data_IF_854502103406
#
_entry.id   IF_854502103406
#
_cell.length_a   1.000
_cell.length_b   1.000
_cell.length_c   1.000
_cell.angle_alpha   90.00
_cell.angle_beta   90.00
_cell.angle_gamma   90.00
#
_symmetry.space_group_name_H-M   'P 1'
#
loop_
_entity.id
_entity.type
_entity.pdbx_description
1 polymer ?
#
# COMPACT_ATOMS: atom_id res chain seq x y z
N UNK A 1 -1.69 -24.12 -40.96
CA UNK A 1 -2.11 -23.33 -39.70
C UNK A 1 -1.49 -22.67 -38.69
N UNK A 2 -0.80 -21.56 -38.62
CA UNK A 2 0.03 -21.14 -37.77
C UNK A 2 -1.01 -20.56 -36.76
N UNK A 3 -1.37 -20.50 -35.34
CA UNK A 3 -1.47 -19.99 -34.26
C UNK A 3 -0.71 -19.06 -34.36
N UNK A 4 -1.31 -17.62 -34.94
CA UNK A 4 -0.60 -16.35 -34.23
C UNK A 4 -0.81 -16.09 -32.65
N UNK A 5 0.42 -16.17 -31.97
CA UNK A 5 0.06 -15.61 -30.21
C UNK A 5 -0.25 -14.31 -30.63
N UNK A 6 -1.31 -13.51 -30.18
CA UNK A 6 -1.67 -12.95 -29.91
C UNK A 6 -1.35 -12.20 -28.53
N UNK A 7 -0.08 -11.68 -28.46
CA UNK A 7 0.05 -10.82 -27.57
C UNK A 7 -0.46 -9.56 -27.45
N UNK A 8 -1.69 -9.68 -26.84
CA UNK A 8 -2.25 -8.43 -26.43
C UNK A 8 -1.25 -7.30 -26.04
N UNK A 9 -1.52 -6.77 -26.60
CA UNK A 9 -0.63 -5.07 -26.12
C UNK A 9 -0.93 -4.83 -24.97
N UNK A 10 -0.45 -4.85 -23.76
CA UNK A 10 -0.80 -4.08 -22.55
C UNK A 10 -1.52 -3.01 -22.69
N UNK A 11 -3.15 -3.50 -22.05
CA UNK A 11 -4.05 -2.63 -22.34
C UNK A 11 -3.40 -1.24 -21.52
N UNK A 12 -3.73 -0.01 -22.28
CA UNK A 12 -3.23 1.12 -21.58
C UNK A 12 -3.61 1.31 -19.91
N UNK A 13 -4.61 1.23 -19.61
CA UNK A 13 -5.24 0.77 -18.36
C UNK A 13 -4.47 -0.28 -17.41
N UNK A 14 -3.54 -0.97 -17.89
CA UNK A 14 -2.61 -1.65 -16.81
C UNK A 14 -1.36 -0.85 -17.18
N UNK A 15 -0.49 -0.35 -17.87
CA UNK A 15 0.39 0.85 -17.98
C UNK A 15 -0.24 1.58 -17.03
N UNK A 16 -1.38 2.09 -16.94
CA UNK A 16 -1.66 3.42 -16.08
C UNK A 16 -1.68 2.84 -14.58
N UNK A 17 -2.41 1.81 -14.22
CA UNK A 17 -2.08 1.18 -12.88
C UNK A 17 -0.96 1.16 -12.61
N UNK A 18 -0.06 0.47 -13.16
CA UNK A 18 1.46 0.18 -12.75
C UNK A 18 2.17 1.65 -12.54
N UNK A 19 1.68 2.33 -13.74
CA UNK A 19 2.84 3.56 -13.47
C UNK A 19 1.69 4.36 -12.00
N UNK A 20 0.87 4.49 -11.87
CA UNK A 20 0.18 5.08 -10.06
C UNK A 20 0.48 4.15 -9.42
N UNK A 21 0.66 2.91 -9.46
CA UNK A 21 1.36 2.26 -7.71
C UNK A 21 2.80 2.10 -8.15
N UNK A 22 2.96 2.14 -8.86
CA UNK A 22 4.69 2.46 -8.81
C UNK A 22 4.91 3.67 -8.70
N UNK A 23 4.58 4.83 -9.06
CA UNK A 23 4.88 6.17 -9.24
C UNK A 23 4.54 6.29 -7.48
N UNK A 24 3.59 6.19 -6.66
CA UNK A 24 3.37 6.39 -5.63
C UNK A 24 3.47 5.57 -4.50
N UNK A 25 4.25 4.28 -4.67
CA UNK A 25 4.98 3.60 -4.12
C UNK A 25 6.54 4.37 -4.17
N UNK A 26 6.47 4.74 -5.04
CA UNK A 26 8.52 5.56 -4.77
C UNK A 26 8.00 6.78 -4.31
N UNK A 27 7.04 7.63 -4.44
CA UNK A 27 7.28 8.83 -3.60
C UNK A 27 7.05 8.80 -1.96
N UNK A 28 6.26 7.69 -1.61
CA UNK A 28 5.88 7.07 -0.44
C UNK A 28 7.53 6.56 -0.01
N UNK A 29 8.05 5.93 -1.00
CA UNK A 29 9.39 5.57 -0.03
C UNK A 29 10.15 6.57 -0.04
N UNK A 30 10.25 7.84 -0.61
CA UNK A 30 10.63 8.90 -1.04
C UNK A 30 10.57 9.88 0.49
N UNK A 31 9.16 9.89 0.70
CA UNK A 31 8.54 10.72 1.53
C UNK A 31 9.49 10.06 2.96
N UNK A 32 9.73 8.74 3.42
CA UNK A 32 9.86 7.98 4.27
C UNK A 32 11.15 7.81 4.84
N UNK A 33 12.22 8.40 3.73
CA UNK A 33 13.50 8.45 4.00
C UNK A 33 13.67 9.67 3.80
N UNK A 34 13.62 10.93 3.65
CA UNK A 34 13.07 11.93 4.17
C UNK A 34 12.76 12.53 5.51
N UNK A 35 11.76 11.69 6.24
CA UNK A 35 11.64 11.64 7.19
C UNK A 35 12.32 11.24 7.92
N UNK A 36 12.94 10.05 8.00
CA UNK A 36 13.74 9.20 8.78
C UNK A 36 15.73 10.23 8.50
N UNK A 37 15.63 10.97 7.53
CA UNK A 37 17.13 11.59 7.62
C UNK A 37 17.06 13.02 8.10
N UNK A 38 15.40 13.76 9.20
CA UNK A 38 15.26 14.70 9.32
C UNK A 38 15.80 14.67 10.94
N UNK A 39 17.10 15.89 11.36
CA UNK A 39 17.41 15.62 12.55
C UNK A 39 16.06 14.96 13.80
N UNK A 40 15.15 15.57 13.37
CA UNK A 40 14.34 15.68 15.17
C UNK A 40 13.40 14.14 15.07
N UNK A 41 14.19 13.40 14.13
CA UNK A 41 13.03 12.20 14.12
C UNK A 41 14.36 11.02 14.81
N UNK A 42 14.02 10.01 16.00
CA UNK A 42 14.31 9.29 16.21
C UNK A 42 14.21 7.85 15.37
N UNK A 43 14.07 8.00 13.97
CA UNK A 43 13.66 6.81 12.84
C UNK A 43 15.16 6.70 12.41
N UNK A 44 16.02 5.94 12.89
CA UNK A 44 17.12 5.22 12.39
C UNK A 44 16.92 3.83 11.72
N UNK A 45 17.75 3.74 10.51
CA UNK A 45 17.29 2.75 9.37
C UNK A 45 18.50 1.83 10.09
N UNK A 46 18.06 0.74 10.48
CA UNK A 46 18.95 -0.06 11.55
C UNK A 46 19.14 -1.30 10.06
N UNK A 47 20.43 -1.31 10.22
CA UNK A 47 21.22 -2.35 9.23
C UNK A 47 22.10 -1.93 7.84
N UNK A 48 22.39 -2.32 6.82
CA UNK A 48 22.70 -1.85 5.47
C UNK A 48 21.64 -1.23 4.56
N UNK A 49 22.55 -0.58 4.31
CA UNK A 49 21.13 0.78 3.34
C UNK A 49 20.49 -0.30 2.13
N UNK A 50 21.27 -0.98 1.69
CA UNK A 50 20.58 -2.08 0.58
C UNK A 50 19.68 -3.02 1.28
N UNK A 51 19.64 -3.48 1.79
CA UNK A 51 18.46 -3.77 3.06
C UNK A 51 17.30 -3.78 3.63
N UNK A 52 17.78 -2.03 4.02
CA UNK A 52 16.54 -1.05 4.21
C UNK A 52 15.97 -0.79 3.04
N UNK A 53 16.52 -0.53 1.82
CA UNK A 53 16.01 0.09 0.68
C UNK A 53 14.99 -0.86 0.18
N UNK A 54 15.70 -2.60 0.00
CA UNK A 54 14.47 -3.63 -0.43
C UNK A 54 13.54 -3.33 0.38
N UNK A 55 13.43 -3.49 1.25
CA UNK A 55 12.08 -4.31 2.70
C UNK A 55 11.30 -2.66 2.57
N UNK A 56 11.84 -1.28 2.64
CA UNK A 56 11.06 -0.18 2.11
C UNK A 56 10.20 -0.26 1.23
N UNK A 57 11.01 -0.57 0.07
CA UNK A 57 10.30 -0.52 -1.22
C UNK A 57 9.55 -1.79 -1.65
N UNK A 58 9.59 -3.07 -0.89
CA UNK A 58 8.45 -4.40 -0.77
C UNK A 58 7.35 -3.68 -0.36
N UNK A 59 7.57 -3.00 1.18
CA UNK A 59 6.47 -2.70 2.03
C UNK A 59 5.91 -1.47 1.25
N UNK A 60 6.23 -0.21 0.64
CA UNK A 60 6.00 0.47 -0.75
C UNK A 60 4.99 -0.14 -1.35
N UNK A 61 5.33 -0.88 -2.08
CA UNK A 61 4.62 -1.86 -3.31
C UNK A 61 3.38 -2.28 -2.47
N UNK A 62 3.33 -3.04 -1.47
CA UNK A 62 2.32 -4.14 -0.88
C UNK A 62 1.27 -2.93 -0.30
N UNK A 63 1.99 -1.87 0.81
CA UNK A 63 1.15 -0.45 1.32
C UNK A 63 0.75 -0.01 0.48
N UNK A 64 0.99 0.23 -0.93
CA UNK A 64 0.51 1.97 -1.13
C UNK A 64 0.18 1.27 -3.00
N UNK A 65 1.32 0.38 -3.45
CA UNK A 65 1.01 0.17 -5.12
C UNK A 65 0.21 -0.60 -5.03
N UNK A 66 -0.01 -1.30 -3.91
CA UNK A 66 -0.97 -2.93 -4.15
C UNK A 66 -2.55 -1.97 -4.37
N UNK A 67 -2.84 -1.56 -3.50
CA UNK A 67 -4.37 -0.58 -3.64
C UNK A 67 -4.62 0.42 -4.21
N UNK A 68 -4.11 1.18 -4.65
CA UNK A 68 -3.72 2.26 -6.02
C UNK A 68 -4.11 0.82 -7.40
N UNK A 69 -3.15 -0.37 -7.73
CA UNK A 69 -3.24 -0.96 -8.73
C UNK A 69 -4.44 -1.31 -8.97
N UNK A 70 -5.30 -1.83 -7.47
CA UNK A 70 -6.57 -2.95 -7.26
C UNK A 70 -7.76 -1.82 -8.02
N UNK A 71 -7.65 -0.36 -7.44
CA UNK A 71 -8.51 0.19 -8.06
C UNK A 71 -8.33 0.74 -9.07
N UNK A 72 -7.34 1.06 -9.75
CA UNK A 72 -7.10 1.56 -11.17
C UNK A 72 -7.28 1.02 -11.75
N UNK A 73 -6.75 -0.68 -11.82
CA UNK A 73 -7.16 -1.79 -12.46
C UNK A 73 -7.92 -2.18 -13.12
N UNK A 74 -8.81 -2.42 -11.46
CA UNK A 74 -10.11 -3.39 -11.02
C UNK A 74 -11.43 -2.77 -10.84
N UNK A 75 -11.27 -1.23 -10.19
CA UNK A 75 -12.23 -0.40 -9.80
C UNK A 75 -12.48 -1.56 -8.35
N UNK A 76 -11.82 -1.96 -7.90
CA UNK A 76 -11.87 -2.20 -6.38
C UNK A 76 -11.31 -1.00 -5.42
N UNK A 77 -12.42 -0.47 -4.97
CA UNK A 77 -12.06 0.56 -3.76
C UNK A 77 -11.86 0.26 -2.24
N UNK A 78 -12.46 -0.71 -1.87
CA UNK A 78 -12.31 -0.76 -0.63
C UNK A 78 -10.89 -1.27 0.25
N UNK A 79 -9.65 -1.80 -0.96
CA UNK A 79 -8.54 -2.08 -0.30
C UNK A 79 -8.18 -0.03 -0.23
N UNK A 80 -8.48 0.65 -1.25
CA UNK A 80 -7.79 2.04 -1.46
C UNK A 80 -8.20 2.90 -0.03
N UNK A 81 -9.78 2.78 -0.02
CA UNK A 81 -10.22 3.18 1.42
C UNK A 81 -9.78 3.23 2.71
N UNK A 82 -9.71 1.60 2.55
CA UNK A 82 -8.20 1.44 4.18
C UNK A 82 -7.01 1.78 3.89
N UNK A 83 -6.62 2.12 3.13
CA UNK A 83 -4.99 2.78 3.02
C UNK A 83 -5.18 3.92 3.59
N UNK A 84 -6.03 4.91 2.91
CA UNK A 84 -6.16 6.33 3.24
C UNK A 84 -6.74 6.40 5.14
N UNK A 85 -7.90 5.22 5.67
CA UNK A 85 -7.85 5.44 6.73
C UNK A 85 -6.78 4.86 7.44
N UNK A 86 -5.58 4.12 7.16
CA UNK A 86 -4.22 4.07 7.74
C UNK A 86 -3.36 5.19 8.04
N UNK A 87 -3.47 5.73 6.54
CA UNK A 87 -2.60 6.74 6.59
C UNK A 87 -2.73 8.02 7.50
N UNK A 88 -4.39 8.46 8.01
CA UNK A 88 -5.05 9.59 8.77
C UNK A 88 -4.58 8.87 10.37
N UNK A 89 -5.14 7.26 10.28
CA UNK A 89 -4.70 6.87 11.96
C UNK A 89 -3.21 6.99 11.91
N UNK A 90 -2.23 7.10 11.12
CA UNK A 90 -1.28 7.05 11.50
C UNK A 90 -0.89 8.58 11.64
N UNK A 91 -1.22 9.44 10.84
CA UNK A 91 -1.07 10.99 11.31
C UNK A 91 -1.02 11.35 12.62
N UNK A 92 -2.35 10.52 13.00
CA UNK A 92 -2.80 11.34 14.22
C UNK A 92 -1.78 10.76 15.13
N UNK A 93 -1.48 9.14 15.64
CA UNK A 93 -0.70 8.42 16.40
C UNK A 93 0.43 9.44 16.48
N UNK A 94 1.48 9.80 15.20
CA UNK A 94 2.39 10.85 15.09
C UNK A 94 2.66 12.26 16.00
N UNK A 95 1.20 12.97 15.44
CA UNK A 95 1.10 14.04 15.73
C UNK A 95 0.41 14.10 17.13
N UNK A 96 -0.22 12.88 17.65
CA UNK A 96 -0.43 12.94 19.38
C UNK A 96 -0.15 11.53 19.75
N UNK A 97 0.84 11.20 20.25
CA UNK A 97 1.10 10.09 20.69
C UNK A 97 0.23 10.36 22.38
N UNK A 98 0.15 8.73 22.50
CA UNK A 98 -0.84 8.04 23.53
C UNK A 98 0.00 8.68 24.52
N UNK A 99 -0.64 9.26 25.76
CA UNK A 99 -0.04 9.84 26.97
C UNK A 99 1.04 8.65 27.07
N UNK A 100 2.34 9.38 27.64
CA UNK A 100 3.20 8.25 28.38
C UNK A 100 4.53 7.94 27.70
N UNK A 101 4.79 8.35 26.27
CA UNK A 101 5.79 8.18 25.53
C UNK A 101 7.01 9.72 25.63
N UNK A 102 6.82 9.98 26.59
CA UNK A 102 7.47 11.51 27.00
C UNK A 102 9.13 10.98 26.93
N UNK A 103 9.58 10.22 26.03
CA UNK A 103 11.09 9.86 25.16
C UNK A 103 10.77 9.35 23.84
N UNK A 104 11.87 9.67 23.04
CA UNK A 104 11.31 10.11 21.56
C UNK A 104 12.16 8.35 21.08
N UNK A 105 11.62 7.34 21.83
CA UNK A 105 12.03 5.82 21.44
C UNK A 105 10.09 5.58 20.81
N UNK A 106 10.37 5.22 19.33
CA UNK A 106 10.10 4.83 18.78
C UNK A 106 8.96 3.15 18.40
N UNK A 107 7.66 2.91 19.18
CA UNK A 107 6.83 2.15 19.30
C UNK A 107 6.02 2.49 18.08
N UNK A 108 5.84 3.95 17.20
CA UNK A 108 4.66 3.69 16.56
C UNK A 108 5.37 3.25 15.23
N UNK A 109 6.64 3.89 15.12
CA UNK A 109 7.24 3.39 13.73
C UNK A 109 7.33 1.61 13.39
N UNK A 110 7.94 0.94 14.67
CA UNK A 110 7.88 -0.69 14.71
C UNK A 110 5.71 -1.08 14.45
N UNK A 111 4.65 -0.24 15.01
CA UNK A 111 3.62 -0.83 14.43
C UNK A 111 3.31 -0.73 13.24
N UNK A 112 4.07 0.15 12.53
CA UNK A 112 3.70 0.51 10.88
C UNK A 112 4.46 -0.49 10.37
N UNK A 113 5.69 -0.71 10.76
CA UNK A 113 6.20 -2.54 9.87
C UNK A 113 5.74 -3.53 10.22
N UNK A 114 5.44 -3.58 11.57
CA UNK A 114 5.01 -5.38 12.06
C UNK A 114 3.61 -5.17 11.55
N UNK A 115 3.16 -4.27 11.77
CA UNK A 115 1.68 -4.05 10.79
C UNK A 115 1.20 -4.24 9.51
N UNK A 116 2.45 -4.06 8.94
CA UNK A 116 2.46 -4.24 7.05
C UNK A 116 1.94 -5.82 7.05
N UNK A 117 2.09 -6.21 7.11
CA UNK A 117 1.85 -8.21 6.63
C UNK A 117 0.35 -8.21 6.95
N UNK A 118 -0.22 -7.55 8.03
CA UNK A 118 -1.15 -7.94 8.09
C UNK A 118 -2.61 -6.81 7.25
N UNK A 119 -1.95 -5.68 6.96
CA UNK A 119 -2.63 -4.82 6.07
C UNK A 119 -2.84 -5.26 4.95
N UNK A 120 -1.68 -6.36 4.49
CA UNK A 120 -1.51 -6.95 2.78
C UNK A 120 -2.89 -8.16 2.71
N UNK A 121 -2.59 -8.56 3.98
CA UNK A 121 -4.07 -9.56 4.18
C UNK A 121 -5.13 -9.29 4.38
N UNK A 122 -5.25 -7.90 4.62
CA UNK A 122 -6.88 -7.32 5.04
C UNK A 122 -7.19 -6.60 3.65
N UNK A 123 -6.30 -6.16 2.32
CA UNK A 123 -6.57 -5.67 2.00
C UNK A 123 -6.86 -6.91 0.45
N UNK A 124 -6.01 -8.03 0.65
CA UNK A 124 -6.72 -9.47 -0.23
C UNK A 124 -7.99 -9.92 0.43
N UNK A 125 -8.27 -9.59 1.83
CA UNK A 125 -10.20 -10.29 2.03
C UNK A 125 -10.67 -9.13 1.68
N UNK A 126 -10.63 -8.05 1.92
CA UNK A 126 -11.46 -6.49 0.85
C UNK A 126 -11.50 -6.73 -0.21
N UNK A 127 -10.72 -7.19 -1.03
CA UNK A 127 -10.74 -7.06 -2.26
C UNK A 127 -10.96 -8.54 -2.86
N UNK A 128 -11.33 -9.69 -2.20
CA UNK A 128 -11.86 -10.63 -2.18
C UNK A 128 -13.12 -10.53 -2.05
N UNK A 129 -13.66 -10.27 -1.11
CA UNK A 129 -14.94 -9.90 -0.42
C UNK A 129 -15.78 -8.84 -1.83
N UNK A 130 -15.38 -7.74 -1.89
CA UNK A 130 -15.61 -6.96 -2.76
C UNK A 130 -16.26 -7.30 -4.32
N UNK A 131 -15.13 -8.61 -4.66
CA UNK A 131 -15.32 -9.32 -6.21
C UNK A 131 -16.30 -10.25 -5.99
N UNK A 132 -16.06 -10.83 -4.71
CA UNK A 132 -17.83 -11.77 -4.69
C UNK A 132 -18.86 -11.18 -4.34
N UNK A 133 -19.17 -9.94 -3.73
CA UNK A 133 -20.66 -9.03 -3.64
C UNK A 133 -20.76 -8.65 -4.94
N UNK A 134 -19.59 -8.41 -6.25
CA UNK A 134 -19.88 -7.86 -7.37
C UNK A 134 -20.51 -8.93 -8.16
N UNK A 135 -20.15 -10.07 -7.93
CA UNK A 135 -20.68 -11.39 -9.10
C UNK A 135 -22.05 -11.69 -8.09
N UNK A 136 -22.46 -11.74 -6.78
CA UNK A 136 -23.19 -11.96 -6.63
C UNK A 136 -24.48 -10.96 -6.64
N UNK A 137 -24.29 -9.83 -7.29
CA UNK A 137 -25.03 -8.45 -7.44
C UNK A 137 -25.78 -8.10 -9.36
N UNK A 138 -24.72 -8.56 -9.62
CA UNK A 138 -24.80 -9.30 -11.15
C UNK A 138 -25.79 -10.31 -11.29
N UNK A 139 -25.51 -11.30 -10.21
CA UNK A 139 -26.41 -12.70 -10.59
C UNK A 139 -27.66 -12.61 -9.94
N UNK A 140 -27.79 -11.55 -9.00
CA UNK A 140 -29.37 -11.19 -9.11
C UNK A 140 -29.79 -9.67 -9.54
N UNK A 141 -29.28 -8.94 -10.61
CA UNK A 141 -29.67 -8.11 -11.67
C UNK A 141 -30.55 -8.83 -12.97
N UNK A 142 -30.21 -10.18 -13.00
CA UNK A 142 -30.56 -10.92 -14.19
C UNK A 142 -32.11 -11.18 -14.10
N UNK A 143 -32.92 -10.44 -13.41
CA UNK A 143 -34.55 -11.07 -13.41
C UNK A 143 -35.28 -9.61 -14.22
#
# INVERSE_FOLDING_TARGET
>A
MADGHHWSPVSRSTVRAFAAGGGLSVLYTAIVLAYSAHPATNVSVAGSLWVALAVQSAMALGTVGVPVFLWERYDIRSPGALLVVLLVFWHILVEFPPIGTGQGDSPGFLFVFAGAPLYVVLYAVLASGEVVLRRRGVALGTR
#
